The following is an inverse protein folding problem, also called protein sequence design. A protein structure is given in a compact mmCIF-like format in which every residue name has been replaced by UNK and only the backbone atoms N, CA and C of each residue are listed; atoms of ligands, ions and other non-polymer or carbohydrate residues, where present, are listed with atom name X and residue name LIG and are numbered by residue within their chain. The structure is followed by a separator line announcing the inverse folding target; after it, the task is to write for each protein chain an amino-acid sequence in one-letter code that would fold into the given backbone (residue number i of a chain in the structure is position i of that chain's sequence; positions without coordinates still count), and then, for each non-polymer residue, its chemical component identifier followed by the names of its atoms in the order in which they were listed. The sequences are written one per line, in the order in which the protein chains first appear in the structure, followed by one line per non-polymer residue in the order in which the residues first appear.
data_IF_746494403075
#
_entry.id   IF_746494403075
#
_cell.length_a   1.000
_cell.length_b   1.000
_cell.length_c   1.000
_cell.angle_alpha   90.00
_cell.angle_beta   90.00
_cell.angle_gamma   90.00
#
_symmetry.space_group_name_H-M   'P 1'
#
loop_
_entity.id
_entity.type
_entity.pdbx_description
1 polymer ?
#
# COMPACT_ATOMS: atom_id res chain seq x y z
N UNK A 1 -8.04 -24.40 -8.92
CA UNK A 1 -6.98 -23.40 -7.79
C UNK A 1 -7.78 -21.85 -7.93
N UNK A 2 -8.26 -21.42 -6.94
CA UNK A 2 -8.94 -20.02 -7.22
C UNK A 2 -7.91 -18.84 -6.98
N UNK A 3 -7.80 -17.71 -8.38
CA UNK A 3 -6.89 -17.17 -8.23
C UNK A 3 -7.70 -16.26 -7.58
N UNK A 4 -7.56 -14.92 -6.66
CA UNK A 4 -7.72 -13.72 -6.11
C UNK A 4 -6.81 -12.73 -7.53
N UNK A 5 -7.88 -11.69 -7.65
CA UNK A 5 -7.23 -10.83 -8.29
C UNK A 5 -6.35 -9.82 -7.50
N UNK A 6 -5.53 -8.73 -8.01
CA UNK A 6 -4.73 -8.18 -7.27
C UNK A 6 -5.33 -6.62 -7.10
N UNK A 7 -6.50 -6.90 -7.30
CA UNK A 7 -7.47 -5.56 -8.10
C UNK A 7 -8.25 -5.43 -6.86
N UNK A 8 -8.30 -6.69 -6.04
CA UNK A 8 -9.54 -6.71 -5.27
C UNK A 8 -8.29 -5.93 -3.74
N UNK A 9 -9.26 -5.10 -3.02
CA UNK A 9 -8.84 -4.74 -1.62
C UNK A 9 -7.91 -6.14 -0.83
N UNK A 10 -8.34 -6.80 -0.63
CA UNK A 10 -8.04 -8.25 0.11
C UNK A 10 -6.56 -8.71 -0.48
N UNK A 11 -6.71 -8.98 -2.23
CA UNK A 11 -5.35 -9.40 -2.11
C UNK A 11 -4.54 -8.34 -2.18
N UNK A 12 -4.88 -7.21 -2.71
CA UNK A 12 -3.82 -6.18 -2.54
C UNK A 12 -3.20 -5.44 -1.26
N UNK A 13 -3.80 -5.95 -0.15
CA UNK A 13 -3.13 -6.17 1.46
C UNK A 13 -2.38 -7.43 1.45
N UNK A 14 -2.80 -8.44 1.15
CA UNK A 14 -2.06 -9.73 1.39
C UNK A 14 -0.28 -9.40 0.46
N UNK A 15 -0.89 -9.01 -0.95
CA UNK A 15 0.56 -9.12 -1.38
C UNK A 15 1.65 -7.74 -0.98
N UNK A 16 0.99 -6.41 -0.67
CA UNK A 16 1.73 -5.48 -0.20
C UNK A 16 1.41 -4.70 1.52
N UNK A 17 0.42 -5.15 1.81
CA UNK A 17 -0.20 -4.43 3.24
C UNK A 17 0.63 -5.52 4.37
N UNK A 18 2.25 -5.53 4.32
CA UNK A 18 2.98 -6.32 4.86
C UNK A 18 4.41 -5.48 5.02
N UNK A 19 5.06 -5.34 6.36
CA UNK A 19 5.88 -4.86 6.41
C UNK A 19 7.32 -5.47 5.57
N UNK A 20 7.62 -6.47 5.30
CA UNK A 20 7.96 -7.53 4.63
C UNK A 20 7.85 -6.95 3.15
N UNK A 21 6.73 -6.63 2.44
CA UNK A 21 6.63 -6.20 1.13
C UNK A 21 6.41 -4.62 0.85
N UNK A 22 7.03 -3.75 1.93
CA UNK A 22 6.71 -2.21 1.89
C UNK A 22 8.10 -2.00 0.93
N UNK A 23 9.21 -2.08 0.58
CA UNK A 23 10.04 -2.17 -1.12
C UNK A 23 9.24 -2.38 -2.07
N UNK A 24 9.23 -3.69 -2.63
CA UNK A 24 8.00 -4.10 -3.24
C UNK A 24 6.89 -3.00 -3.83
N UNK A 25 5.99 -2.30 -2.50
CA UNK A 25 4.88 -1.83 -2.48
C UNK A 25 5.52 0.13 -3.17
N UNK A 26 6.86 0.03 -2.36
CA UNK A 26 7.57 1.40 -2.92
C UNK A 26 8.03 1.58 -4.81
N UNK A 27 8.35 0.78 -4.93
CA UNK A 27 8.77 0.10 -6.31
C UNK A 27 7.33 -0.08 -7.12
N UNK A 28 6.26 -0.39 -6.97
CA UNK A 28 5.08 -0.53 -7.56
C UNK A 28 4.95 1.14 -7.87
N UNK A 29 4.12 1.54 -6.51
CA UNK A 29 4.12 3.15 -6.20
C UNK A 29 5.12 4.10 -7.40
N UNK A 30 6.07 3.92 -7.62
CA UNK A 30 7.44 4.48 -8.09
C UNK A 30 7.11 4.59 -9.62
N UNK A 31 6.80 3.46 -9.88
CA UNK A 31 6.42 2.43 -11.93
C UNK A 31 4.88 3.22 -12.09
N UNK A 32 3.64 3.13 -10.96
CA UNK A 32 2.95 3.67 -11.55
C UNK A 32 2.81 5.65 -11.63
N UNK A 33 2.54 5.95 -10.25
CA UNK A 33 2.57 7.66 -9.78
C UNK A 33 3.43 8.36 -10.59
N UNK A 34 5.04 8.31 -10.65
CA UNK A 34 6.04 8.70 -10.75
C UNK A 34 6.68 8.48 -11.85
N UNK A 35 5.98 7.43 -12.71
CA UNK A 35 6.47 7.32 -14.09
C UNK A 35 7.82 6.31 -14.11
N UNK A 36 7.89 5.50 -13.03
CA UNK A 36 9.67 5.33 -12.79
C UNK A 36 10.87 5.86 -12.23
N UNK A 37 10.18 7.19 -11.79
CA UNK A 37 10.93 8.28 -11.23
C UNK A 37 10.46 7.41 -9.48
N UNK A 38 12.20 7.33 -8.50
CA UNK A 38 12.27 7.05 -7.51
C UNK A 38 12.20 8.38 -6.87
N UNK A 39 10.34 8.39 -6.38
CA UNK A 39 10.45 9.86 -5.51
C UNK A 39 10.49 9.15 -4.09
N UNK A 40 9.30 8.22 -3.47
CA UNK A 40 8.91 7.52 -2.27
C UNK A 40 10.19 6.79 -1.99
N UNK A 41 11.09 7.56 -1.21
CA UNK A 41 12.03 6.51 -0.24
C UNK A 41 11.44 5.96 0.90
N UNK A 42 10.63 6.02 1.50
CA UNK A 42 10.14 5.51 2.79
C UNK A 42 8.63 5.64 2.63
N UNK A 43 7.54 4.45 3.20
CA UNK A 43 6.38 4.72 3.59
C UNK A 43 5.76 3.48 5.09
N UNK A 44 5.23 4.30 5.10
CA UNK A 44 4.16 3.62 6.59
C UNK A 44 3.11 2.93 6.41
N UNK A 45 2.52 1.54 6.52
CA UNK A 45 1.32 0.97 6.71
C UNK A 45 0.61 1.31 7.79
N UNK A 46 -0.43 2.05 8.08
CA UNK A 46 -1.49 2.21 8.74
C UNK A 46 -2.46 1.60 8.88
N UNK A 47 -2.54 0.69 10.19
CA UNK A 47 -3.62 -0.25 10.42
C UNK A 47 -4.75 0.13 10.32
N UNK A 48 -5.68 0.60 10.06
CA UNK A 48 -7.13 1.20 10.41
C UNK A 48 -7.55 0.68 11.81
N UNK A 49 -7.49 -0.52 11.82
CA UNK A 49 -7.97 -1.10 13.58
C UNK A 49 -6.97 -0.86 14.81
N UNK A 50 -5.99 -0.67 14.67
CA UNK A 50 -5.50 -0.43 15.65
C UNK A 50 -5.42 1.11 16.17
N UNK A 51 -6.18 1.21 17.53
CA UNK A 51 -6.30 2.22 17.64
C UNK A 51 -6.34 3.51 17.94
N UNK A 52 -4.93 3.73 17.64
CA UNK A 52 -4.28 5.09 17.61
C UNK A 52 -4.62 6.24 16.79
N UNK A 53 -4.44 5.82 15.12
CA UNK A 53 -4.29 6.99 14.27
C UNK A 53 -5.38 6.90 12.96
N UNK A 54 -6.67 6.44 13.80
CA UNK A 54 -7.45 6.91 12.40
C UNK A 54 -7.02 8.40 12.21
N UNK A 55 -6.73 9.07 11.24
CA UNK A 55 -6.37 10.23 11.27
C UNK A 55 -7.74 10.59 10.06
N UNK A 56 -8.41 11.05 10.19
CA UNK A 56 -9.75 11.16 9.56
C UNK A 56 -9.28 12.29 8.14
N UNK A 57 -9.11 11.19 6.97
CA UNK A 57 -8.64 11.98 5.74
C UNK A 57 -10.30 12.06 4.99
N UNK A 58 -10.97 12.91 5.75
CA UNK A 58 -12.19 13.73 5.56
C UNK A 58 -11.99 14.78 5.67
N UNK A 59 -11.25 15.58 4.76
CA UNK A 59 -11.12 16.69 4.77
C UNK A 59 -10.78 17.30 3.20
N UNK A 60 -11.94 17.96 2.38
CA UNK A 60 -11.47 18.96 1.13
C UNK A 60 -11.35 18.36 0.27
#
# INVERSE_FOLDING_TARGET
MRFISPKTDFAFKKIFGSDQSKDILISFLNAMIYYGNSVIQDLEIIDPYSAGDVVDLKDT
#
